data_IF_402612349553
#
_entry.id   IF_402612349553
#
_cell.length_a   1.000
_cell.length_b   1.000
_cell.length_c   1.000
_cell.angle_alpha   90.00
_cell.angle_beta   90.00
_cell.angle_gamma   90.00
#
_symmetry.space_group_name_H-M   'P 1'
#
loop_
_entity.id
_entity.type
_entity.pdbx_description
1 polymer ?
#
# COMPACT_ATOMS: atom_id res chain seq x y z
N UNK A 1 -32.65 -58.98 28.95
CA UNK A 1 -33.41 -58.44 27.87
C UNK A 1 -32.64 -56.72 28.44
N UNK A 2 -31.67 -56.55 27.44
CA UNK A 2 -31.39 -54.66 27.21
C UNK A 2 -29.58 -54.84 28.06
N UNK A 3 -28.94 -54.74 26.94
CA UNK A 3 -27.72 -53.81 26.82
C UNK A 3 -28.05 -52.68 26.18
N UNK A 4 -26.87 -51.81 25.65
CA UNK A 4 -26.06 -51.42 26.52
C UNK A 4 -25.71 -49.44 26.76
N UNK A 5 -25.40 -48.81 27.01
CA UNK A 5 -24.73 -47.55 26.73
C UNK A 5 -23.35 -47.41 27.24
N UNK A 6 -22.11 -47.51 26.30
CA UNK A 6 -21.04 -46.99 26.36
C UNK A 6 -20.99 -45.61 26.69
N UNK A 7 -20.27 -44.94 27.27
CA UNK A 7 -20.06 -43.34 27.59
C UNK A 7 -18.46 -43.26 27.10
N UNK A 8 -18.37 -42.41 25.87
CA UNK A 8 -16.80 -41.95 25.39
C UNK A 8 -16.90 -40.56 25.80
N UNK A 9 -15.78 -40.29 26.53
CA UNK A 9 -15.96 -38.53 27.04
C UNK A 9 -14.83 -38.09 25.55
N UNK A 10 -16.24 -37.49 24.81
CA UNK A 10 -15.82 -36.41 24.08
C UNK A 10 -14.44 -35.22 24.58
N UNK A 11 -13.02 -35.93 24.58
CA UNK A 11 -11.91 -34.50 24.48
C UNK A 11 -11.96 -33.65 23.62
N UNK A 12 -12.62 -32.56 23.57
CA UNK A 12 -12.62 -31.23 23.24
C UNK A 12 -11.06 -30.49 23.51
N UNK A 13 -9.91 -30.75 22.55
CA UNK A 13 -8.85 -29.86 22.32
C UNK A 13 -9.20 -28.24 22.02
N UNK A 14 -9.00 -27.26 22.97
CA UNK A 14 -9.44 -25.74 22.86
C UNK A 14 -7.87 -25.34 22.08
N UNK A 15 -7.57 -25.31 20.90
CA UNK A 15 -6.56 -24.45 20.58
C UNK A 15 -6.54 -23.27 20.55
N UNK A 16 -6.29 -22.31 21.65
CA UNK A 16 -6.12 -21.06 21.67
C UNK A 16 -5.01 -20.54 20.67
N UNK A 17 -5.84 -20.07 19.24
CA UNK A 17 -4.62 -19.26 18.29
C UNK A 17 -5.04 -17.59 18.53
N UNK A 18 -4.05 -17.23 19.24
CA UNK A 18 -4.00 -15.74 19.77
C UNK A 18 -2.65 -15.15 18.61
N UNK A 19 -3.78 -14.40 17.71
CA UNK A 19 -3.62 -13.56 16.74
C UNK A 19 -3.09 -12.19 17.07
N UNK A 20 -1.60 -12.28 17.88
CA UNK A 20 -0.85 -11.22 18.04
C UNK A 20 -0.93 -9.96 16.94
N UNK A 21 -1.89 -8.89 17.36
CA UNK A 21 -2.33 -7.64 16.70
C UNK A 21 -1.17 -6.53 16.97
N UNK A 22 -0.43 -6.60 16.09
CA UNK A 22 0.62 -5.08 16.16
C UNK A 22 -0.23 -3.86 16.39
N UNK A 23 0.74 -3.44 17.08
CA UNK A 23 0.33 -1.90 17.66
C UNK A 23 0.18 -0.79 15.99
N UNK A 24 -0.96 -0.19 16.52
CA UNK A 24 -1.26 0.74 15.01
C UNK A 24 -0.36 1.97 15.39
N UNK A 25 0.67 2.29 14.68
CA UNK A 25 1.08 3.31 14.46
C UNK A 25 0.57 4.52 14.66
N UNK A 26 1.77 5.24 15.87
CA UNK A 26 1.32 6.73 16.05
C UNK A 26 0.84 7.60 15.59
N UNK A 27 -0.38 8.46 15.81
CA UNK A 27 -0.41 9.61 14.44
C UNK A 27 0.96 10.85 14.29
N UNK A 28 1.23 10.10 12.75
CA UNK A 28 2.44 11.31 12.83
C UNK A 28 3.83 10.53 12.29
N UNK A 29 3.71 9.15 12.52
CA UNK A 29 4.75 8.37 12.45
C UNK A 29 4.47 7.63 10.98
N UNK A 30 5.76 7.02 10.20
CA UNK A 30 5.81 6.61 8.95
C UNK A 30 5.55 5.21 9.25
N UNK A 31 4.21 4.44 8.38
CA UNK A 31 4.18 3.13 8.81
C UNK A 31 4.46 2.46 7.59
N UNK A 32 4.82 1.58 7.78
CA UNK A 32 5.25 0.26 5.81
C UNK A 32 3.70 -0.22 5.10
N UNK A 33 3.69 0.31 3.87
CA UNK A 33 2.13 -0.55 3.54
C UNK A 33 2.39 -1.62 3.46
N UNK A 34 1.61 -2.31 3.66
CA UNK A 34 1.26 -4.20 4.23
C UNK A 34 1.12 -4.34 2.81
N UNK A 35 0.45 -4.13 1.87
CA UNK A 35 -0.03 -4.63 0.61
C UNK A 35 0.00 -3.41 -0.53
N UNK A 36 1.01 -3.58 -1.54
CA UNK A 36 1.23 -2.79 -2.26
C UNK A 36 0.07 -3.63 -3.80
N UNK A 37 -0.49 -4.27 -3.29
CA UNK A 37 -1.65 -4.11 -4.38
C UNK A 37 -2.61 -3.52 -4.18
N UNK A 38 -2.89 -3.16 -2.73
CA UNK A 38 -4.00 -2.68 -2.35
C UNK A 38 -4.89 -1.54 -3.37
N UNK A 39 -5.82 -1.42 -3.58
CA UNK A 39 -6.24 -0.55 -4.98
C UNK A 39 -6.23 0.85 -4.64
N UNK A 40 -6.23 1.55 -3.39
CA UNK A 40 -5.85 3.24 -3.36
C UNK A 40 -4.46 3.20 -3.24
N UNK A 41 -3.09 2.09 -2.98
CA UNK A 41 -1.71 2.18 -3.01
C UNK A 41 -1.77 2.40 -4.32
N UNK A 42 -2.04 1.32 -5.17
CA UNK A 42 -2.14 1.41 -6.81
C UNK A 42 -2.16 2.42 -7.24
N UNK A 43 -3.42 3.50 -7.21
CA UNK A 43 -4.11 4.52 -7.54
C UNK A 43 -3.44 5.83 -7.10
N UNK A 44 -2.66 5.74 -6.07
CA UNK A 44 -1.95 6.79 -5.75
C UNK A 44 -0.85 6.55 -6.14
N UNK A 45 -0.33 5.75 -6.71
CA UNK A 45 1.20 4.87 -7.44
C UNK A 45 0.79 5.74 -9.05
N UNK A 46 -0.38 5.03 -9.21
CA UNK A 46 -0.73 5.50 -10.79
C UNK A 46 -0.85 7.32 -11.17
N UNK A 47 -1.17 7.93 -9.94
CA UNK A 47 -1.79 9.07 -9.93
C UNK A 47 -0.54 9.73 -10.19
N UNK A 48 0.62 9.08 -9.46
CA UNK A 48 1.98 10.21 -9.24
C UNK A 48 2.67 9.99 -10.51
N UNK A 49 2.53 8.97 -10.93
CA UNK A 49 3.25 8.93 -12.36
C UNK A 49 2.57 9.41 -13.80
N UNK A 50 1.01 9.56 -13.61
CA UNK A 50 0.54 10.11 -14.62
C UNK A 50 0.16 11.47 -14.64
N UNK A 51 0.94 12.64 -13.38
CA UNK A 51 0.60 13.59 -13.15
C UNK A 51 2.52 14.24 -13.44
N UNK A 52 3.33 13.17 -13.14
CA UNK A 52 4.46 13.70 -13.25
C UNK A 52 4.80 13.22 -15.10
N UNK A 53 4.15 12.55 -15.91
CA UNK A 53 4.36 12.30 -17.16
C UNK A 53 3.81 13.30 -18.14
N UNK A 54 2.28 14.39 -17.50
CA UNK A 54 1.98 15.36 -18.34
C UNK A 54 2.63 16.67 -17.83
N UNK A 55 3.34 17.06 -16.52
CA UNK A 55 3.69 17.74 -16.17
C UNK A 55 5.45 18.06 -17.23
N UNK A 56 6.33 16.74 -17.52
CA UNK A 56 7.48 16.55 -18.01
C UNK A 56 7.58 16.05 -19.20
N UNK A 57 6.19 16.08 -19.81
CA UNK A 57 6.01 15.39 -21.37
C UNK A 57 6.59 13.69 -21.14
N UNK A 58 7.02 13.09 -20.06
CA UNK A 58 7.30 12.17 -19.99
C UNK A 58 6.37 10.71 -20.66
N UNK A 59 6.52 9.55 -21.41
CA UNK A 59 5.79 8.68 -21.88
C UNK A 59 6.21 7.44 -20.52
N UNK A 60 5.34 7.35 -19.56
CA UNK A 60 5.96 6.27 -18.70
C UNK A 60 4.49 5.36 -18.41
N UNK A 61 4.84 3.82 -18.51
CA UNK A 61 3.85 3.22 -17.97
C UNK A 61 3.73 2.42 -17.18
N UNK A 62 2.70 2.45 -15.96
CA UNK A 62 2.82 2.19 -14.55
C UNK A 62 3.00 0.54 -14.79
N UNK A 63 4.05 -0.06 -14.02
CA UNK A 63 4.14 -1.23 -13.98
C UNK A 63 3.59 -2.16 -12.63
N UNK A 64 3.39 -0.68 -11.25
CA UNK A 64 3.13 -1.25 -9.80
C UNK A 64 4.19 -0.52 -8.84
N UNK A 65 3.31 -0.55 -7.81
CA UNK A 65 4.25 -0.38 -6.39
C UNK A 65 5.59 -1.13 -6.12
N UNK A 66 6.14 -0.82 -5.38
CA UNK A 66 7.12 -1.40 -4.91
C UNK A 66 7.04 -1.73 -3.58
N UNK A 67 7.40 -0.77 -3.21
CA UNK A 67 7.44 -0.74 -1.79
C UNK A 67 6.73 0.69 -1.23
N UNK A 68 6.29 0.89 -0.05
CA UNK A 68 5.80 2.16 0.64
C UNK A 68 5.67 2.36 1.86
N UNK A 69 5.53 4.06 2.48
CA UNK A 69 5.23 4.21 3.66
C UNK A 69 4.05 5.01 3.49
N UNK A 70 2.77 5.31 4.37
CA UNK A 70 1.93 6.01 4.62
C UNK A 70 2.51 6.48 6.33
N UNK A 71 1.69 7.54 6.37
CA UNK A 71 1.45 8.54 7.56
C UNK A 71 0.53 9.52 7.43
N UNK A 72 -0.29 9.59 8.69
CA UNK A 72 -1.41 10.61 8.81
C UNK A 72 -0.63 11.76 8.82
N UNK A 73 -1.31 13.09 8.12
CA UNK A 73 -0.79 13.64 7.58
C UNK A 73 -1.57 15.02 8.42
N UNK A 74 -0.39 16.23 8.89
CA UNK A 74 -0.91 17.04 9.66
C UNK A 74 -1.82 17.76 9.35
N UNK A 75 -2.97 18.19 9.77
CA UNK A 75 -4.04 19.17 9.29
C UNK A 75 -4.91 18.28 8.49
N UNK A 76 -5.21 16.78 8.18
CA UNK A 76 -6.10 15.44 7.98
C UNK A 76 -5.35 14.89 6.51
N UNK A 77 -5.91 14.05 6.06
CA UNK A 77 -5.54 13.21 4.97
C UNK A 77 -4.45 12.09 5.59
N UNK A 78 -3.58 11.55 4.06
CA UNK A 78 -2.49 10.79 4.53
C UNK A 78 -1.63 11.25 3.27
N UNK A 79 -0.30 11.23 3.45
CA UNK A 79 1.15 11.21 2.73
C UNK A 79 1.71 9.72 2.29
N UNK A 80 1.46 9.74 1.91
CA UNK A 80 1.90 8.39 0.71
C UNK A 80 3.44 8.85 0.39
N UNK A 81 4.41 7.99 0.83
CA UNK A 81 5.96 7.67 0.30
C UNK A 81 5.88 6.30 -0.16
N UNK A 82 5.76 6.29 -1.64
CA UNK A 82 5.86 4.93 -2.38
C UNK A 82 7.24 5.30 -3.48
N UNK A 83 7.87 4.02 -3.77
CA UNK A 83 8.39 3.38 -4.72
C UNK A 83 7.80 2.38 -5.72
N UNK A 84 7.52 3.67 -7.26
CA UNK A 84 6.93 3.09 -8.16
C UNK A 84 7.65 2.28 -9.37
N UNK A 85 7.75 1.42 -9.77
CA UNK A 85 8.68 0.71 -10.92
C UNK A 85 7.46 1.60 -12.39
N UNK A 86 7.80 1.95 -12.88
CA UNK A 86 7.52 1.88 -14.61
C UNK A 86 8.75 1.72 -15.72
N UNK A 87 7.90 1.55 -16.69
CA UNK A 87 8.60 1.17 -17.96
C UNK A 87 8.52 2.24 -18.66
N UNK A 88 9.06 2.66 -20.07
CA UNK A 88 9.60 3.68 -20.74
C UNK A 88 8.60 2.76 -21.84
N UNK A 89 7.32 3.14 -22.68
CA UNK A 89 7.18 1.86 -23.57
C UNK A 89 7.94 2.03 -24.92
N UNK A 90 8.81 2.84 -25.20
CA UNK A 90 9.48 2.81 -26.79
C UNK A 90 10.54 1.55 -26.38
N UNK A 91 11.31 1.47 -25.27
CA UNK A 91 12.60 0.59 -25.34
C UNK A 91 12.51 -0.37 -24.48
N UNK A 92 11.55 -0.36 -23.50
CA UNK A 92 10.90 -1.20 -22.47
C UNK A 92 11.48 -1.06 -21.54
N UNK A 93 12.54 0.08 -21.05
CA UNK A 93 13.51 -0.32 -19.89
C UNK A 93 12.58 0.35 -19.07
N UNK A 94 13.03 -0.28 -17.41
CA UNK A 94 12.73 -0.42 -16.31
C UNK A 94 13.11 0.44 -15.54
N UNK A 95 12.57 1.69 -14.52
CA UNK A 95 12.93 2.32 -13.59
C UNK A 95 12.18 2.40 -12.26
N UNK A 96 12.74 2.68 -11.28
CA UNK A 96 12.51 2.93 -10.35
C UNK A 96 11.88 4.58 -9.50
N UNK A 97 11.03 5.08 -8.73
CA UNK A 97 10.46 6.18 -9.14
C UNK A 97 10.23 6.20 -7.00
N UNK A 98 11.00 7.51 -6.24
CA UNK A 98 10.60 7.96 -5.66
C UNK A 98 9.26 9.09 -5.22
N UNK A 99 8.17 8.60 -5.08
CA UNK A 99 7.26 9.55 -4.97
C UNK A 99 6.53 9.86 -3.61
N UNK A 100 6.38 10.84 -3.44
CA UNK A 100 5.68 11.65 -2.00
C UNK A 100 4.20 12.40 -2.40
N UNK A 101 3.37 11.74 -2.40
CA UNK A 101 1.92 11.74 -3.21
C UNK A 101 1.28 12.36 -1.14
N UNK A 102 0.17 13.47 -1.11
CA UNK A 102 -0.65 13.53 -0.27
C UNK A 102 -2.53 13.37 -0.41
N UNK A 103 -3.29 13.33 0.04
CA UNK A 103 -4.12 13.31 -0.32
C UNK A 103 -5.66 12.40 0.95
N UNK A 104 -6.83 12.97 0.83
CA UNK A 104 -7.71 12.24 1.27
C UNK A 104 -8.45 11.64 0.38
N UNK A 105 -8.41 10.18 0.70
CA UNK A 105 -9.19 9.02 -0.11
C UNK A 105 -10.92 8.90 -0.40
N UNK A 106 -11.09 9.23 -1.26
CA UNK A 106 -12.26 9.79 -1.39
C UNK A 106 -13.05 10.62 -1.52
N UNK A 107 -11.75 11.98 -0.78
CA UNK A 107 -12.91 13.47 -1.07
C UNK A 107 -12.59 13.86 -2.46
N UNK A 108 -13.98 14.64 -2.54
CA UNK A 108 -13.96 14.98 -3.82
C UNK A 108 -13.43 16.97 -3.70
N UNK A 109 -13.58 17.55 -2.62
CA UNK A 109 -12.39 18.20 -2.23
C UNK A 109 -11.68 18.46 -2.08
N UNK A 110 -10.54 17.03 -1.49
CA UNK A 110 -9.45 17.34 -1.12
C UNK A 110 -8.65 16.19 -2.00
N UNK A 111 -8.44 16.86 -2.92
CA UNK A 111 -7.69 15.56 -4.12
C UNK A 111 -6.33 15.80 -4.07
N UNK A 112 -5.79 14.50 -4.27
CA UNK A 112 -4.68 14.23 -4.73
C UNK A 112 -3.50 15.42 -5.18
N UNK A 113 -2.55 15.34 -3.76
CA UNK A 113 -1.57 16.28 -4.44
C UNK A 113 -0.07 15.36 -4.60
N UNK A 114 0.71 15.81 -6.00
CA UNK A 114 1.92 15.03 -6.14
C UNK A 114 3.36 16.32 -5.35
N UNK A 115 3.93 15.72 -4.63
CA UNK A 115 4.79 17.01 -3.69
C UNK A 115 6.26 16.22 -4.37
N UNK A 116 6.79 15.14 -4.12
CA UNK A 116 8.08 15.19 -5.29
C UNK A 116 7.54 13.73 -5.99
N UNK A 117 8.32 13.94 -6.92
CA UNK A 117 8.67 12.66 -7.87
C UNK A 117 10.09 12.36 -8.25
N UNK A 118 10.86 11.48 -8.44
CA UNK A 118 12.34 11.23 -8.78
C UNK A 118 12.85 10.00 -9.52
N UNK A 119 13.65 9.61 -9.98
CA UNK A 119 13.96 8.39 -10.38
C UNK A 119 15.15 8.39 -9.59
N UNK A 120 15.06 6.37 -8.85
CA UNK A 120 15.97 6.02 -7.93
C UNK A 120 17.17 5.58 -8.76
N UNK A 121 18.69 5.83 -8.68
CA UNK A 121 19.11 5.17 -9.41
C UNK A 121 19.64 3.89 -8.91
N UNK A 122 19.78 3.38 -10.71
CA UNK A 122 20.20 1.89 -10.08
C UNK A 122 21.69 1.99 -9.85
N UNK A 123 22.06 0.99 -9.18
CA UNK A 123 23.56 0.38 -9.05
C UNK A 123 24.31 -0.34 -10.37
#
# INVERSE_FOLDING_TARGET
MRSPLAVFPLGVALLLLTAAALPAPSRGEWAPVADTNDLVIRQVGQFALLVYGLAHRRDLAFAGVVRGQTQDAVGGGTNYRLVVAAARPSDGTTAEYDCLVWGVPGSRSDTWKLRRFRKLAGY
#
